data_IF_280550728271
#
_entry.id   IF_280550728271
#
_cell.length_a   1.000
_cell.length_b   1.000
_cell.length_c   1.000
_cell.angle_alpha   90.00
_cell.angle_beta   90.00
_cell.angle_gamma   90.00
#
_symmetry.space_group_name_H-M   'P 1'
#
loop_
_entity.id
_entity.type
_entity.pdbx_description
1 polymer ?
#
# COMPACT_ATOMS: atom_id res chain seq x y z
N UNK A 1 13.15 -8.45 -10.48
CA UNK A 1 14.30 -9.39 -11.42
C UNK A 1 14.16 -10.51 -10.10
N UNK A 2 15.66 -10.05 -9.62
CA UNK A 2 16.35 -11.22 -8.25
C UNK A 2 15.16 -11.29 -7.12
N UNK A 3 14.43 -10.29 -7.07
CA UNK A 3 13.29 -11.12 -5.76
C UNK A 3 12.36 -11.92 -6.47
N UNK A 4 11.99 -11.67 -7.38
CA UNK A 4 10.94 -12.51 -8.21
C UNK A 4 11.22 -13.85 -8.56
N UNK A 5 12.73 -14.26 -8.74
CA UNK A 5 13.25 -15.27 -9.06
C UNK A 5 13.23 -16.09 -7.50
N UNK A 6 13.76 -15.53 -6.47
CA UNK A 6 13.94 -15.42 -5.30
C UNK A 6 12.55 -16.25 -4.53
N UNK A 7 11.52 -15.18 -5.12
CA UNK A 7 10.01 -15.46 -4.62
C UNK A 7 9.71 -16.99 -5.12
N UNK A 8 9.79 -17.30 -6.73
CA UNK A 8 9.39 -18.36 -7.53
C UNK A 8 9.90 -19.56 -6.56
N UNK A 9 11.64 -19.35 -6.43
CA UNK A 9 12.16 -20.59 -5.92
C UNK A 9 11.42 -20.99 -4.47
N UNK A 10 11.34 -19.77 -3.98
CA UNK A 10 10.75 -20.12 -2.56
C UNK A 10 9.52 -20.99 -2.38
N UNK A 11 8.34 -20.68 -3.53
CA UNK A 11 7.27 -21.53 -3.78
C UNK A 11 7.42 -22.82 -3.98
N UNK A 12 8.35 -22.82 -5.36
CA UNK A 12 8.61 -24.04 -5.00
C UNK A 12 9.11 -25.14 -4.34
N UNK A 13 10.33 -24.58 -3.56
CA UNK A 13 10.48 -25.40 -2.07
C UNK A 13 9.28 -25.48 -1.15
N UNK A 14 8.67 -24.66 -0.94
CA UNK A 14 7.53 -24.62 0.00
C UNK A 14 6.11 -26.31 -0.70
N UNK A 15 6.07 -26.06 -2.08
CA UNK A 15 5.08 -27.01 -2.65
C UNK A 15 6.12 -28.06 -2.45
N UNK A 16 7.15 -28.80 -2.00
CA UNK A 16 8.08 -29.81 -2.03
C UNK A 16 9.45 -29.94 -2.45
N UNK A 17 9.90 -30.82 -1.10
CA UNK A 17 11.16 -31.24 -1.44
C UNK A 17 10.75 -32.81 -1.92
N UNK A 18 11.63 -33.17 -3.23
CA UNK A 18 11.61 -34.36 -4.37
C UNK A 18 12.29 -35.28 -3.32
N UNK A 19 12.91 -35.22 -2.31
CA UNK A 19 13.54 -36.29 -1.52
C UNK A 19 12.74 -36.86 -0.58
N UNK A 20 12.02 -38.44 -1.15
CA UNK A 20 10.87 -39.19 -0.10
C UNK A 20 11.58 -39.54 1.22
N UNK A 21 12.99 -39.12 1.85
CA UNK A 21 13.37 -39.87 2.83
C UNK A 21 13.43 -38.78 3.90
N UNK A 22 13.26 -37.47 3.59
CA UNK A 22 13.11 -36.52 5.04
C UNK A 22 11.61 -35.99 5.03
N UNK A 23 10.70 -37.35 5.75
CA UNK A 23 9.47 -36.48 6.52
C UNK A 23 9.48 -35.72 7.65
N UNK A 24 9.71 -34.63 7.38
CA UNK A 24 9.58 -33.96 8.30
C UNK A 24 8.07 -33.58 8.72
N UNK A 25 7.62 -34.57 9.91
CA UNK A 25 6.25 -34.57 10.14
C UNK A 25 6.07 -32.73 11.16
N UNK A 26 6.14 -32.33 11.64
CA UNK A 26 6.35 -31.09 12.20
C UNK A 26 5.48 -29.92 11.29
N UNK A 27 4.23 -29.33 12.22
CA UNK A 27 3.80 -28.52 11.92
C UNK A 27 4.18 -27.19 10.89
N UNK A 28 4.07 -27.43 9.12
CA UNK A 28 4.87 -26.33 8.86
C UNK A 28 4.33 -24.96 9.01
N UNK A 29 5.30 -23.58 9.24
CA UNK A 29 5.44 -22.54 9.50
C UNK A 29 5.92 -21.83 8.28
N UNK A 30 5.12 -20.74 7.67
CA UNK A 30 5.61 -20.05 6.56
C UNK A 30 5.51 -18.72 7.19
N UNK A 31 6.30 -18.26 6.84
CA UNK A 31 6.59 -16.85 7.12
C UNK A 31 7.09 -16.08 5.83
N UNK A 32 6.68 -15.01 5.65
CA UNK A 32 6.91 -14.17 4.26
C UNK A 32 7.05 -12.53 4.86
N UNK A 33 7.86 -11.99 4.83
CA UNK A 33 8.33 -11.07 5.02
C UNK A 33 8.52 -10.16 3.51
N UNK A 34 7.36 -9.14 3.38
CA UNK A 34 7.02 -8.16 2.06
C UNK A 34 7.86 -8.71 0.86
N UNK A 35 6.51 -9.53 0.61
CA UNK A 35 7.16 -10.22 -1.03
C UNK A 35 7.47 -9.37 -1.99
N UNK A 36 6.70 -8.17 -2.22
CA UNK A 36 6.81 -7.33 -3.19
C UNK A 36 7.74 -6.05 -2.90
N UNK A 37 8.77 -6.04 -3.40
CA UNK A 37 10.04 -5.14 -3.58
C UNK A 37 8.96 -3.49 -4.40
N UNK A 38 9.46 -2.97 -4.62
CA UNK A 38 9.54 -1.58 -5.45
C UNK A 38 9.23 -1.96 -7.18
N UNK A 39 10.41 -2.95 -6.94
CA UNK A 39 10.19 -3.18 -8.60
C UNK A 39 9.47 -4.49 -8.95
N UNK A 40 8.08 -5.03 -8.30
CA UNK A 40 8.18 -5.62 -8.41
C UNK A 40 6.42 -5.53 -8.62
N UNK A 41 6.63 -4.08 -8.65
CA UNK A 41 4.75 -3.73 -8.64
C UNK A 41 4.03 -4.11 -9.85
N UNK A 42 4.70 -4.52 -10.88
CA UNK A 42 3.66 -5.03 -11.85
C UNK A 42 2.87 -6.42 -11.89
N UNK A 43 3.78 -6.95 -10.65
CA UNK A 43 3.66 -8.03 -10.62
C UNK A 43 2.68 -9.03 -9.12
N UNK A 44 2.07 -7.85 -8.28
CA UNK A 44 1.75 -7.87 -7.18
C UNK A 44 0.16 -8.83 -7.35
N UNK A 45 -0.89 -8.72 -8.38
CA UNK A 45 -1.28 -9.64 -8.64
C UNK A 45 -1.14 -10.86 -8.93
N UNK A 46 0.15 -11.69 -9.83
CA UNK A 46 0.56 -12.78 -9.70
C UNK A 46 0.74 -13.16 -8.66
N UNK A 47 1.45 -12.39 -7.87
CA UNK A 47 2.30 -12.40 -6.26
C UNK A 47 1.26 -13.18 -5.31
N UNK A 48 0.20 -12.51 -5.13
CA UNK A 48 -0.73 -12.82 -4.27
C UNK A 48 -1.44 -13.77 -3.78
N UNK A 49 -1.95 -13.78 -6.14
CA UNK A 49 -2.68 -15.44 -6.35
C UNK A 49 -1.56 -16.43 -6.34
N UNK A 50 0.05 -16.83 -6.49
CA UNK A 50 0.75 -17.97 -6.00
C UNK A 50 0.76 -17.97 -4.74
N UNK A 51 0.79 -16.91 -3.59
CA UNK A 51 0.59 -17.40 -2.35
C UNK A 51 -0.86 -18.12 -1.97
N UNK A 52 -1.88 -16.81 -2.87
CA UNK A 52 -3.13 -17.59 -2.43
C UNK A 52 -3.45 -19.20 -2.44
N UNK A 53 -2.96 -20.08 -3.75
CA UNK A 53 -3.38 -20.61 -4.45
C UNK A 53 -2.08 -22.01 -4.18
N UNK A 54 -0.75 -21.42 -3.87
CA UNK A 54 -0.15 -22.36 -3.39
C UNK A 54 0.37 -22.62 -2.41
N UNK A 55 0.35 -21.26 -1.52
CA UNK A 55 1.55 -21.38 -0.07
C UNK A 55 0.78 -21.50 0.62
N UNK A 56 -0.73 -21.09 0.88
CA UNK A 56 -1.99 -21.22 1.73
C UNK A 56 -2.46 -22.90 2.03
N UNK A 57 -2.53 -23.81 0.60
CA UNK A 57 -2.49 -25.02 0.81
C UNK A 57 -1.77 -26.42 0.69
N UNK A 58 -0.29 -25.40 1.15
CA UNK A 58 0.99 -26.30 1.16
C UNK A 58 1.38 -26.54 3.17
N UNK A 59 1.27 -25.20 3.50
CA UNK A 59 1.20 -24.78 5.04
C UNK A 59 0.44 -24.89 5.76
N UNK A 60 1.10 -25.26 7.04
CA UNK A 60 0.10 -25.31 8.10
C UNK A 60 -0.67 -24.05 8.90
N UNK A 61 0.71 -23.46 8.63
CA UNK A 61 0.52 -21.48 9.28
C UNK A 61 0.90 -21.14 8.36
N UNK A 62 0.18 -19.89 8.08
CA UNK A 62 1.54 -19.14 7.02
C UNK A 62 1.21 -17.12 7.87
N UNK A 63 2.20 -16.48 7.94
CA UNK A 63 2.22 -15.46 8.39
C UNK A 63 2.87 -14.51 7.31
N UNK A 64 2.12 -13.55 7.14
CA UNK A 64 2.61 -12.80 5.95
C UNK A 64 2.36 -11.26 6.59
N UNK A 65 3.74 -10.29 6.21
CA UNK A 65 4.03 -9.11 6.89
C UNK A 65 4.27 -8.58 5.68
N UNK A 66 3.60 -7.17 5.83
CA UNK A 66 3.66 -6.26 4.53
C UNK A 66 3.58 -4.67 4.85
N UNK A 67 4.23 -3.86 3.87
CA UNK A 67 3.73 -2.60 3.95
C UNK A 67 3.40 -1.94 3.17
N UNK A 68 3.29 -2.78 2.35
CA UNK A 68 2.43 -2.58 1.07
C UNK A 68 0.89 -2.99 0.79
N UNK A 69 -0.12 -1.68 1.11
CA UNK A 69 -1.42 -1.82 1.01
C UNK A 69 -2.42 -2.67 -0.10
N UNK A 70 -1.59 -2.13 -1.14
CA UNK A 70 -1.99 -2.88 -1.90
C UNK A 70 -1.91 -4.30 -2.18
N UNK A 71 -0.67 -4.90 -1.82
CA UNK A 71 -0.82 -6.11 -1.98
C UNK A 71 -1.51 -6.62 -1.07
N UNK A 72 -1.46 -6.05 0.33
CA UNK A 72 -2.59 -6.54 1.47
C UNK A 72 -3.75 -6.96 0.70
N UNK A 73 -4.04 -5.79 0.05
CA UNK A 73 -6.03 -5.65 -0.62
C UNK A 73 -5.84 -7.01 -1.55
N UNK A 74 -5.16 -7.32 -2.68
CA UNK A 74 -5.35 -8.09 -3.50
C UNK A 74 -5.51 -9.55 -2.74
N UNK A 75 -4.55 -10.08 -1.99
CA UNK A 75 -4.36 -10.56 -0.82
C UNK A 75 -5.77 -11.41 -0.33
N UNK A 76 -6.66 -10.28 0.34
CA UNK A 76 -7.81 -10.38 0.89
C UNK A 76 -8.45 -10.19 -0.28
N UNK A 77 -9.15 -9.99 -1.39
CA UNK A 77 -9.80 -9.95 -2.29
C UNK A 77 -9.87 -11.54 -2.61
N UNK A 78 -8.97 -12.04 -2.76
CA UNK A 78 -8.30 -14.08 -3.00
C UNK A 78 -9.03 -14.18 -1.29
N UNK A 79 -9.40 -13.92 0.00
CA UNK A 79 -10.05 -14.89 1.00
C UNK A 79 -11.60 -15.01 0.57
N UNK A 80 -11.96 -15.80 1.20
CA UNK A 80 -13.38 -16.29 1.34
C UNK A 80 -14.52 -14.78 1.75
N UNK A 81 -15.35 -14.50 0.82
CA UNK A 81 -16.02 -13.66 0.86
C UNK A 81 -16.89 -13.53 2.45
N UNK A 82 -17.49 -15.17 2.47
CA UNK A 82 -17.99 -14.97 3.99
C UNK A 82 -17.28 -15.16 5.37
N UNK A 83 -18.16 -13.82 5.79
CA UNK A 83 -17.31 -13.70 7.28
C UNK A 83 -16.80 -14.56 7.84
N UNK A 84 -17.91 -15.24 8.10
CA UNK A 84 -17.70 -16.75 9.29
C UNK A 84 -16.38 -17.99 8.55
N UNK A 85 -16.57 -17.72 7.24
CA UNK A 85 -15.32 -18.77 6.96
C UNK A 85 -14.20 -18.39 6.88
N UNK A 86 -13.91 -17.04 6.48
CA UNK A 86 -13.09 -15.55 6.76
C UNK A 86 -12.35 -16.00 8.16
N UNK A 87 -12.98 -15.24 9.23
CA UNK A 87 -12.72 -15.60 10.50
C UNK A 87 -12.26 -16.97 11.44
N UNK A 88 -12.61 -18.24 10.41
CA UNK A 88 -12.21 -19.66 10.64
C UNK A 88 -10.49 -19.70 10.30
N UNK A 89 -10.17 -19.13 9.31
CA UNK A 89 -8.70 -19.32 8.50
C UNK A 89 -7.82 -18.34 8.02
N UNK A 90 -8.48 -16.65 8.63
CA UNK A 90 -7.67 -15.85 8.76
C UNK A 90 -7.90 -14.60 9.34
N UNK A 91 -6.88 -13.84 10.37
CA UNK A 91 -6.54 -13.28 11.03
C UNK A 91 -5.59 -11.90 10.46
N UNK A 92 -6.37 -10.54 10.79
CA UNK A 92 -5.56 -9.91 10.56
C UNK A 92 -5.30 -8.61 11.26
N UNK A 93 -4.08 -8.23 10.69
CA UNK A 93 -3.70 -7.48 12.18
C UNK A 93 -2.60 -6.19 11.97
N UNK A 94 -3.20 -4.94 12.35
CA UNK A 94 -1.94 -3.92 12.15
C UNK A 94 -1.06 -3.68 12.94
N UNK A 95 0.10 -2.92 12.70
CA UNK A 95 1.39 -2.33 13.28
C UNK A 95 1.24 -1.14 13.04
N UNK A 96 1.24 -0.73 14.17
CA UNK A 96 1.74 0.85 14.14
C UNK A 96 3.24 1.54 14.72
N UNK A 97 3.92 1.90 14.30
CA UNK A 97 5.23 2.25 14.83
C UNK A 97 5.32 3.52 14.94
N UNK A 98 5.27 4.15 15.79
CA UNK A 98 5.83 5.72 15.87
C UNK A 98 6.31 5.59 17.35
N UNK A 99 6.39 6.50 18.04
CA UNK A 99 7.11 6.68 19.24
C UNK A 99 7.05 5.49 20.47
N UNK A 100 5.91 4.47 20.30
CA UNK A 100 6.16 3.31 20.67
C UNK A 100 5.45 2.21 19.97
N UNK A 101 5.96 1.23 19.63
CA UNK A 101 4.66 0.08 18.46
C UNK A 101 3.60 -0.26 18.87
N UNK A 102 2.72 -0.07 18.42
CA UNK A 102 1.16 -0.80 18.54
C UNK A 102 1.22 -1.41 17.49
N UNK A 103 -0.05 -2.66 18.26
CA UNK A 103 0.03 -3.43 17.68
C UNK A 103 -2.05 -3.71 17.89
N UNK A 104 -2.48 -3.94 16.84
CA UNK A 104 -4.48 -3.72 16.92
C UNK A 104 -4.65 -4.70 15.70
N UNK A 105 -5.87 -5.43 16.27
CA UNK A 105 -6.81 -6.41 15.18
C UNK A 105 -7.24 -5.21 14.28
N UNK A 106 -7.80 -5.74 13.22
CA UNK A 106 -8.16 -5.27 11.90
C UNK A 106 -9.04 -5.73 11.20
N UNK A 107 -10.59 -5.53 11.14
CA UNK A 107 -11.78 -6.21 10.44
C UNK A 107 -11.21 -5.91 8.65
N UNK A 108 -11.67 -6.93 8.08
CA UNK A 108 -11.58 -6.97 6.38
C UNK A 108 -12.22 -5.20 6.45
N UNK A 109 -13.13 -5.00 6.67
CA UNK A 109 -14.39 -3.85 5.92
C UNK A 109 -13.34 -2.77 6.79
N UNK A 110 -12.62 -2.58 7.63
CA UNK A 110 -11.89 -1.67 8.47
C UNK A 110 -10.52 -1.08 7.12
N UNK A 111 -10.24 -2.12 6.14
CA UNK A 111 -9.40 -1.30 5.12
C UNK A 111 -10.04 -0.54 4.32
N UNK A 112 -11.20 -0.20 3.67
CA UNK A 112 -11.96 1.01 3.12
C UNK A 112 -12.06 2.34 4.27
N UNK A 113 -12.09 1.61 5.71
CA UNK A 113 -12.09 3.30 6.64
C UNK A 113 -10.53 3.34 6.50
N UNK A 114 -9.21 2.56 6.83
CA UNK A 114 -8.47 3.08 6.48
C UNK A 114 -7.78 4.09 5.06
N UNK A 115 -8.36 3.84 4.38
CA UNK A 115 -8.50 3.96 2.99
C UNK A 115 -8.97 5.80 3.23
N UNK A 116 -10.25 5.82 3.56
CA UNK A 116 -10.67 7.21 3.79
C UNK A 116 -9.80 8.03 4.98
N UNK A 117 -8.90 6.79 5.99
CA UNK A 117 -8.72 7.56 7.28
C UNK A 117 -7.08 8.56 6.51
N UNK A 118 -6.27 7.68 5.27
CA UNK A 118 -5.32 8.90 4.67
C UNK A 118 -5.81 10.16 4.33
N UNK A 119 -7.14 9.94 3.68
CA UNK A 119 -7.67 11.68 3.25
C UNK A 119 -7.50 12.84 4.63
N UNK A 120 -7.76 11.72 5.84
CA UNK A 120 -8.29 12.58 6.53
C UNK A 120 -6.99 13.54 7.69
N UNK A 121 -5.84 12.12 7.02
CA UNK A 121 -4.19 12.47 7.30
C UNK A 121 -4.12 13.64 7.05
N UNK A 122 -4.24 13.75 5.48
CA UNK A 122 -4.34 14.87 4.57
C UNK A 122 -4.65 15.64 4.45
N UNK A 123 -6.21 15.79 5.15
CA UNK A 123 -6.89 16.81 5.09
C UNK A 123 -5.85 18.12 6.61
N UNK A 124 -5.73 17.06 7.73
CA UNK A 124 -5.28 17.61 8.94
C UNK A 124 -3.79 18.04 8.98
N UNK A 125 -3.00 17.36 8.01
CA UNK A 125 -2.04 17.93 7.25
C UNK A 125 -1.96 19.81 6.87
N UNK A 126 -2.87 19.87 6.29
CA UNK A 126 -2.67 21.06 5.43
C UNK A 126 -3.59 21.97 6.10
N UNK A 127 -4.81 21.10 7.62
CA UNK A 127 -4.72 22.47 8.53
C UNK A 127 -4.18 22.60 9.66
N UNK A 128 -2.47 22.04 9.15
CA UNK A 128 -1.56 22.24 10.68
C UNK A 128 -1.60 21.61 11.44
N UNK A 129 -2.32 20.39 11.73
CA UNK A 129 -2.82 19.67 12.93
C UNK A 129 -1.60 19.03 12.67
N UNK A 130 -1.24 18.13 11.78
CA UNK A 130 0.08 17.01 12.08
C UNK A 130 1.21 17.40 10.97
N UNK A 131 2.48 17.50 11.47
CA UNK A 131 3.62 17.92 10.53
C UNK A 131 3.52 17.05 8.94
N UNK A 132 4.12 17.87 8.16
CA UNK A 132 4.40 18.26 6.98
C UNK A 132 4.98 16.63 6.51
N UNK A 133 5.93 16.35 7.06
CA UNK A 133 6.09 15.40 7.06
C UNK A 133 5.80 14.03 6.48
N UNK A 134 4.54 14.03 7.03
CA UNK A 134 3.68 12.72 6.89
C UNK A 134 3.13 12.91 5.53
N UNK A 135 2.69 13.84 4.91
CA UNK A 135 2.07 14.37 3.40
C UNK A 135 2.52 13.56 1.87
N UNK A 136 3.99 12.94 1.98
CA UNK A 136 4.26 12.70 0.88
C UNK A 136 4.13 11.17 0.99
N UNK A 137 4.05 10.46 2.08
CA UNK A 137 3.62 8.97 2.12
C UNK A 137 3.03 8.79 2.14
N UNK A 138 1.51 9.59 2.76
CA UNK A 138 0.11 9.41 2.60
C UNK A 138 -0.35 9.71 1.28
N UNK A 139 0.01 10.73 0.64
CA UNK A 139 -0.44 10.76 -0.94
C UNK A 139 0.03 9.40 -1.50
N UNK A 140 1.55 9.27 -1.49
CA UNK A 140 1.54 7.75 -1.96
C UNK A 140 0.75 6.72 -1.97
N UNK A 141 0.52 6.24 -0.28
CA UNK A 141 -0.35 5.33 -0.24
C UNK A 141 -1.79 5.83 -0.90
N UNK A 142 -2.50 6.82 -1.20
CA UNK A 142 -3.49 6.49 -1.47
C UNK A 142 -3.69 6.85 -2.93
N UNK A 143 -2.45 6.96 -3.88
CA UNK A 143 -2.56 7.15 -5.00
C UNK A 143 -2.41 5.32 -5.32
N UNK A 144 -1.65 4.82 -4.77
CA UNK A 144 -1.23 3.72 -4.62
C UNK A 144 -2.48 2.37 -4.52
N UNK A 145 -3.35 3.00 -2.98
CA UNK A 145 -4.32 2.24 -2.98
C UNK A 145 -5.17 2.39 -4.39
N UNK A 146 -5.62 3.88 -4.43
CA UNK A 146 -6.85 4.05 -5.67
C UNK A 146 -6.61 3.42 -6.80
N UNK A 147 -5.49 3.72 -7.30
CA UNK A 147 -5.04 2.97 -8.92
C UNK A 147 -4.59 1.47 -9.12
N UNK A 148 -4.29 1.01 -7.95
CA UNK A 148 -4.70 -0.56 -7.34
C UNK A 148 -5.77 -0.97 -7.58
N UNK A 149 -7.00 -0.42 -6.61
CA UNK A 149 -8.28 -0.85 -6.61
C UNK A 149 -8.81 -0.70 -7.80
N UNK A 150 -8.92 0.13 -8.77
CA UNK A 150 -9.35 0.51 -10.53
C UNK A 150 -8.29 -0.29 -10.91
N UNK A 151 -7.34 -1.20 -10.90
CA UNK A 151 -6.77 -2.02 -11.78
C UNK A 151 -5.55 -0.93 -12.49
N UNK A 152 -5.40 0.29 -12.52
CA UNK A 152 -4.76 1.34 -13.21
C UNK A 152 -3.45 1.33 -12.94
N UNK A 153 -2.69 0.70 -11.71
CA UNK A 153 -1.16 0.73 -11.24
C UNK A 153 0.04 1.02 -12.64
N UNK A 154 0.06 0.47 -13.66
CA UNK A 154 0.64 0.50 -14.69
C UNK A 154 0.80 2.13 -15.35
N UNK A 155 -0.14 2.33 -15.40
CA UNK A 155 -0.51 3.75 -16.47
C UNK A 155 -0.80 4.79 -15.31
N UNK A 156 -0.71 4.63 -13.80
CA UNK A 156 -0.22 5.39 -13.07
C UNK A 156 1.54 5.12 -13.29
N UNK A 157 1.94 4.68 -12.85
CA UNK A 157 3.53 4.64 -13.14
C UNK A 157 4.28 5.18 -14.32
N UNK A 158 3.39 5.24 -15.61
CA UNK A 158 3.96 5.62 -16.89
C UNK A 158 3.57 7.10 -16.86
N UNK A 159 2.19 7.36 -15.63
CA UNK A 159 2.11 8.93 -16.09
C UNK A 159 2.80 9.98 -15.11
N UNK A 160 3.37 9.20 -13.84
CA UNK A 160 3.91 9.51 -12.34
C UNK A 160 5.70 9.55 -13.65
N UNK A 161 5.93 8.58 -14.07
CA UNK A 161 7.36 9.07 -15.27
C UNK A 161 7.29 10.29 -16.27
N UNK A 162 6.60 10.11 -16.80
CA UNK A 162 6.17 11.50 -18.02
C UNK A 162 6.09 12.51 -17.26
N UNK A 163 5.72 12.73 -16.40
CA UNK A 163 5.55 14.20 -15.15
C UNK A 163 6.95 13.96 -14.74
N UNK A 164 7.80 13.15 -14.21
CA UNK A 164 8.70 13.70 -13.79
C UNK A 164 10.10 13.38 -15.07
N UNK A 165 10.05 13.34 -15.98
CA UNK A 165 10.23 14.11 -17.00
C UNK A 165 10.47 15.39 -17.95
N UNK A 166 9.41 16.05 -17.41
CA UNK A 166 8.88 17.36 -18.06
C UNK A 166 9.90 18.22 -17.41
N UNK A 167 10.73 18.38 -18.27
CA UNK A 167 11.51 19.78 -17.73
C UNK A 167 10.99 21.02 -17.33
N UNK A 168 9.85 21.36 -17.74
CA UNK A 168 9.00 22.53 -17.87
C UNK A 168 8.39 22.94 -16.50
N UNK A 169 8.48 21.67 -15.83
CA UNK A 169 7.76 21.64 -14.35
C UNK A 169 8.68 20.86 -13.51
N UNK A 170 9.47 22.03 -12.84
CA UNK A 170 10.49 21.74 -12.52
C UNK A 170 9.79 21.70 -10.56
N UNK A 171 8.78 21.75 -10.56
CA UNK A 171 7.82 21.67 -9.34
C UNK A 171 7.39 20.49 -9.16
N UNK A 172 7.04 19.60 -9.91
CA UNK A 172 6.64 18.13 -10.09
C UNK A 172 7.76 17.38 -9.45
N UNK A 173 8.89 17.25 -10.51
CA UNK A 173 10.14 16.95 -10.41
C UNK A 173 10.66 16.52 -8.65
N UNK A 174 10.85 18.32 -8.06
CA UNK A 174 10.34 18.06 -6.92
C UNK A 174 9.78 16.75 -6.22
N UNK A 175 8.17 17.16 -6.00
CA UNK A 175 6.89 16.39 -6.02
C UNK A 175 7.32 14.80 -6.20
N UNK A 176 7.80 14.42 -6.96
CA UNK A 176 7.85 12.73 -7.66
C UNK A 176 8.78 12.54 -6.36
N UNK A 177 10.24 13.26 -7.01
CA UNK A 177 11.40 12.77 -5.77
C UNK A 177 10.90 12.69 -3.93
N UNK A 178 9.83 13.58 -3.84
CA UNK A 178 9.38 13.51 -2.61
C UNK A 178 8.50 12.67 -2.02
N UNK A 179 7.53 12.06 -3.40
CA UNK A 179 6.78 10.99 -3.17
C UNK A 179 7.45 9.72 -3.26
N UNK A 180 8.32 9.75 -4.05
CA UNK A 180 9.46 8.56 -4.17
C UNK A 180 10.71 8.20 -2.81
N UNK A 181 10.89 8.73 -2.47
CA UNK A 181 11.54 9.14 -1.54
C UNK A 181 11.28 8.22 -0.26
N UNK A 182 11.19 6.62 -0.43
CA UNK A 182 10.76 5.78 0.94
C UNK A 182 11.27 6.47 2.12
N UNK A 183 10.30 6.03 3.32
CA UNK A 183 10.60 6.59 4.72
C UNK A 183 12.50 6.16 5.43
N UNK A 184 13.02 5.94 4.26
CA UNK A 184 14.37 6.01 4.63
C UNK A 184 15.09 7.28 5.18
N UNK A 185 14.89 7.67 6.58
CA UNK A 185 16.57 8.36 7.48
C UNK A 185 17.33 8.84 6.58
N UNK A 186 17.27 9.89 5.39
CA UNK A 186 18.34 10.69 4.90
C UNK A 186 18.25 11.92 5.28
N UNK A 187 18.47 12.23 6.90
CA UNK A 187 18.13 13.95 7.31
C UNK A 187 19.15 14.77 6.68
N UNK A 188 20.07 14.40 5.35
CA UNK A 188 21.38 15.32 4.56
C UNK A 188 20.56 16.19 4.12
N UNK A 189 19.68 16.18 3.29
CA UNK A 189 19.41 16.94 2.36
C UNK A 189 17.61 17.27 2.42
N UNK A 190 17.14 17.72 3.38
CA UNK A 190 15.82 18.53 3.87
C UNK A 190 16.16 20.40 3.65
N UNK A 191 17.39 20.61 3.45
CA UNK A 191 17.91 22.18 3.32
C UNK A 191 17.60 22.61 2.12
N UNK A 192 17.70 21.46 0.57
CA UNK A 192 17.96 22.37 -0.59
C UNK A 192 16.56 22.32 -1.66
N UNK A 193 15.46 22.04 -0.62
CA UNK A 193 14.17 21.97 -0.98
C UNK A 193 13.68 23.38 -0.63
N UNK A 194 13.45 23.98 -1.22
CA UNK A 194 12.99 25.37 -0.80
C UNK A 194 11.48 25.23 -0.23
N UNK A 195 11.13 26.50 0.46
CA UNK A 195 9.86 26.13 1.07
C UNK A 195 8.66 25.86 0.53
N UNK A 196 8.63 24.62 0.10
CA UNK A 196 7.33 24.23 -1.16
C UNK A 196 6.10 23.55 0.06
N UNK A 197 5.23 24.64 0.23
CA UNK A 197 3.76 24.79 1.02
C UNK A 197 3.41 23.27 0.45
N UNK A 198 2.56 23.05 1.50
CA UNK A 198 1.71 21.82 1.37
C UNK A 198 1.01 22.06 0.05
N UNK A 199 0.12 23.23 0.05
CA UNK A 199 -0.68 23.55 -0.79
C UNK A 199 -0.24 23.28 -2.86
N UNK A 200 1.13 23.14 -2.48
CA UNK A 200 2.02 23.07 -3.90
C UNK A 200 1.56 21.38 -4.13
N UNK A 201 1.99 20.85 -3.18
CA UNK A 201 2.02 19.27 -3.33
C UNK A 201 0.54 18.93 -3.55
N UNK A 202 -0.21 19.24 -3.24
CA UNK A 202 -2.07 19.36 -2.84
C UNK A 202 -2.38 19.27 -4.32
N UNK A 203 -2.06 20.55 -5.16
CA UNK A 203 -1.94 21.11 -6.70
C UNK A 203 -1.51 19.68 -7.25
N UNK A 204 -0.28 19.13 -7.15
CA UNK A 204 0.37 18.50 -8.04
C UNK A 204 -0.63 16.93 -8.04
N UNK A 205 -0.66 16.62 -6.65
CA UNK A 205 -1.50 15.70 -6.54
C UNK A 205 -2.98 15.14 -7.03
N UNK A 206 -3.65 16.61 -7.01
CA UNK A 206 -4.97 16.96 -7.81
C UNK A 206 -5.02 16.36 -9.13
N UNK A 207 -3.50 16.79 -9.89
CA UNK A 207 -3.35 17.04 -11.40
C UNK A 207 -3.36 15.61 -11.89
N UNK A 208 -2.40 14.60 -10.88
CA UNK A 208 -2.66 13.32 -11.09
C UNK A 208 -3.96 12.59 -11.27
N UNK A 209 -4.98 12.16 -9.97
CA UNK A 209 -6.17 12.21 -10.95
C UNK A 209 -6.74 13.18 -12.09
N UNK A 210 -6.58 14.17 -12.11
CA UNK A 210 -6.83 14.84 -13.41
C UNK A 210 -6.49 14.01 -14.95
N UNK A 211 -5.18 13.80 -14.51
CA UNK A 211 -4.44 12.93 -15.78
C UNK A 211 -5.02 11.67 -15.83
N UNK A 212 -5.45 10.82 -15.11
CA UNK A 212 -5.90 9.62 -15.09
C UNK A 212 -7.01 9.77 -15.24
N UNK A 213 -8.05 10.43 -15.43
CA UNK A 213 -9.53 10.99 -15.75
C UNK A 213 -10.12 10.12 -14.12
N UNK A 214 -9.66 10.41 -13.09
CA UNK A 214 -10.14 10.28 -12.04
C UNK A 214 -10.39 11.15 -10.59
N UNK A 215 -10.73 12.35 -11.65
CA UNK A 215 -10.78 13.93 -10.61
C UNK A 215 -11.96 13.89 -10.13
N UNK A 216 -12.89 12.92 -10.05
CA UNK A 216 -14.21 12.95 -9.35
C UNK A 216 -14.17 12.48 -8.42
N UNK A 217 -12.83 11.46 -8.18
CA UNK A 217 -13.18 10.85 -6.88
C UNK A 217 -11.96 12.04 -6.01
N UNK A 218 -10.66 12.29 -6.45
CA UNK A 218 -10.38 13.25 -5.61
C UNK A 218 -11.12 14.19 -4.70
N UNK A 219 -12.33 14.88 -6.20
CA UNK A 219 -12.89 15.92 -5.15
C UNK A 219 -13.82 15.17 -4.11
N UNK A 220 -14.23 14.00 -4.50
CA UNK A 220 -15.05 13.45 -3.71
C UNK A 220 -14.56 13.30 -2.19
N UNK A 221 -13.44 12.82 -2.16
CA UNK A 221 -12.42 12.52 -0.82
C UNK A 221 -12.08 13.62 -0.21
N UNK A 222 -11.41 14.54 -0.85
CA UNK A 222 -10.70 15.79 -0.51
C UNK A 222 -11.51 17.00 -0.44
N UNK A 223 -12.71 17.17 -1.06
CA UNK A 223 -13.53 17.92 -0.87
C UNK A 223 -15.06 18.07 -0.01
N UNK A 224 -15.12 16.59 0.41
CA UNK A 224 -16.40 16.28 0.98
C UNK A 224 -16.57 16.99 2.76
N UNK A 225 -17.00 18.48 2.61
CA UNK A 225 -16.97 18.78 4.01
C UNK A 225 -17.96 17.70 4.77
N UNK A 226 -17.70 17.17 5.84
CA UNK A 226 -18.44 16.10 6.71
C UNK A 226 -19.90 16.66 7.03
N UNK A 227 -20.49 17.07 6.43
CA UNK A 227 -22.07 17.13 6.93
C UNK A 227 -22.40 15.73 8.08
N UNK A 228 -21.52 16.26 8.99
CA UNK A 228 -22.65 15.31 10.46
C UNK A 228 -23.42 16.05 10.80
N UNK A 229 -24.27 16.21 10.37
CA UNK A 229 -25.82 16.32 11.16
C UNK A 229 -26.21 15.08 11.95
N UNK A 230 -25.91 15.92 13.29
CA UNK A 230 -26.60 14.96 14.01
C UNK A 230 -28.46 14.52 13.89
N UNK A 231 -28.31 13.44 13.52
CA UNK A 231 -29.58 12.44 13.57
C UNK A 231 -29.73 11.58 14.91
N UNK A 232 -29.72 12.22 16.21
CA UNK A 232 -30.78 11.06 16.95
C UNK A 232 -32.12 11.74 16.72
N UNK A 233 -32.13 10.31 16.71
CA UNK A 233 -34.33 9.43 16.85
C UNK A 233 -34.31 8.41 17.59
#
# INVERSE_FOLDING_TARGET
EKTLITFLYFIEYCKGQTNTDEFDNRDSLIVIDDPISSLSQNYIYDIASMIHYDIFTSANKVIILTHNLYFFHELIKLAPISERKFNSTYQLFRITKNLHSSFSNISRDSLQNEYQSLWQILKDARDGKVHNVVIPNTMRNILEYYFAFVHKTNELQDELNKLAQNESNSNFKAFYRYINRGSHSDSINITDMGEITPDIYITQFKEIFRLMGDISHFNKMYEEKKNIEDTTA
#
